data_IF_904997619958
#
_entry.id   IF_904997619958
#
_cell.length_a   1.000
_cell.length_b   1.000
_cell.length_c   1.000
_cell.angle_alpha   90.00
_cell.angle_beta   90.00
_cell.angle_gamma   90.00
#
_symmetry.space_group_name_H-M   'P 1'
#
loop_
_entity.id
_entity.type
_entity.pdbx_description
1 polymer ?
#
# COMPACT_ATOMS: atom_id res chain seq x y z
N UNK A 1 -50.98 -9.27 0.97
CA UNK A 1 -50.11 -9.34 2.48
C UNK A 1 -50.28 -8.67 3.41
N UNK A 2 -49.89 -8.82 4.65
CA UNK A 2 -50.42 -8.27 6.05
C UNK A 2 -49.18 -6.87 6.12
N UNK A 3 -50.19 -6.05 7.07
CA UNK A 3 -49.39 -4.97 7.16
C UNK A 3 -48.21 -5.42 8.45
N UNK A 4 -47.86 -6.10 9.08
CA UNK A 4 -46.93 -6.61 9.94
C UNK A 4 -46.01 -7.22 9.27
N UNK A 5 -45.98 -7.61 7.45
CA UNK A 5 -44.97 -8.01 6.94
C UNK A 5 -44.02 -6.43 6.56
N UNK A 6 -45.30 -5.62 6.37
CA UNK A 6 -44.40 -4.04 5.71
C UNK A 6 -43.81 -3.38 7.18
N UNK A 7 -44.25 -3.27 7.92
CA UNK A 7 -43.45 -2.74 9.46
C UNK A 7 -42.36 -3.79 9.78
N UNK A 8 -42.21 -4.54 9.41
CA UNK A 8 -40.71 -5.59 9.23
C UNK A 8 -39.97 -4.94 8.32
N UNK A 9 -40.80 -5.17 7.62
CA UNK A 9 -39.79 -4.59 6.06
C UNK A 9 -39.19 -3.42 6.52
N UNK A 10 -39.97 -2.29 6.37
CA UNK A 10 -39.76 -1.16 7.04
C UNK A 10 -38.22 -1.12 8.32
N UNK A 11 -38.31 -1.86 8.84
CA UNK A 11 -37.93 -1.74 10.52
C UNK A 11 -36.61 -2.48 10.02
N UNK A 12 -36.67 -3.25 9.19
CA UNK A 12 -35.49 -3.61 7.96
C UNK A 12 -34.56 -3.18 7.80
N UNK A 13 -35.68 -2.66 6.88
CA UNK A 13 -34.68 -1.28 6.29
C UNK A 13 -33.78 -0.30 6.93
N UNK A 14 -34.18 0.06 7.77
CA UNK A 14 -33.82 0.86 8.25
C UNK A 14 -32.87 0.57 9.82
N UNK A 15 -32.72 -0.48 10.32
CA UNK A 15 -31.56 -0.81 10.92
C UNK A 15 -30.68 -1.24 9.99
N UNK A 16 -30.63 -1.48 8.72
CA UNK A 16 -29.49 -1.57 7.50
C UNK A 16 -29.09 -0.31 7.16
N UNK A 17 -29.96 0.78 7.28
CA UNK A 17 -29.59 2.17 6.61
C UNK A 17 -28.13 2.69 7.49
N UNK A 18 -29.04 2.69 9.22
CA UNK A 18 -28.10 2.73 10.17
C UNK A 18 -26.70 2.53 10.38
N UNK A 19 -26.69 1.27 9.83
CA UNK A 19 -25.36 0.10 9.79
C UNK A 19 -23.91 1.21 8.74
N UNK A 20 -24.89 1.65 7.72
CA UNK A 20 -23.85 2.26 6.66
C UNK A 20 -23.57 3.45 6.64
N UNK A 21 -23.98 4.22 7.83
CA UNK A 21 -23.98 5.54 8.14
C UNK A 21 -23.01 5.88 9.13
N UNK A 22 -22.02 5.00 9.80
CA UNK A 22 -21.32 4.96 10.65
C UNK A 22 -20.15 4.38 10.35
N UNK A 23 -19.66 4.41 9.40
CA UNK A 23 -18.23 3.73 8.87
C UNK A 23 -17.20 5.01 8.84
N UNK A 24 -15.91 5.08 9.99
CA UNK A 24 -15.39 5.95 9.90
C UNK A 24 -14.70 6.22 8.32
N UNK A 25 -14.25 7.07 7.68
CA UNK A 25 -13.44 7.88 6.86
C UNK A 25 -12.05 7.42 7.50
N UNK A 26 -11.59 6.06 7.28
CA UNK A 26 -9.91 5.85 7.53
C UNK A 26 -9.13 6.36 6.79
N UNK A 27 -8.51 7.29 6.79
CA UNK A 27 -7.19 7.89 6.95
C UNK A 27 -6.39 6.62 6.29
N UNK A 28 -5.55 6.78 5.34
CA UNK A 28 -4.66 6.03 5.58
C UNK A 28 -3.32 6.20 6.41
N UNK A 29 -3.13 4.82 7.14
CA UNK A 29 -2.51 5.22 8.27
C UNK A 29 -0.89 5.40 7.76
N UNK A 30 -0.43 5.81 8.61
CA UNK A 30 1.11 6.60 7.74
C UNK A 30 2.38 5.33 8.45
N UNK A 31 2.11 4.87 7.66
CA UNK A 31 3.55 3.83 7.69
C UNK A 31 4.49 4.04 7.80
N UNK A 32 5.44 3.74 9.26
CA UNK A 32 6.55 4.22 9.70
C UNK A 32 7.73 3.19 9.13
N UNK A 33 8.85 3.56 8.93
CA UNK A 33 9.58 2.47 8.24
C UNK A 33 11.00 3.17 8.71
N UNK A 34 12.16 2.39 9.04
CA UNK A 34 13.71 2.74 9.43
C UNK A 34 14.46 3.16 8.31
N UNK A 35 13.98 2.88 7.22
CA UNK A 35 14.93 2.73 5.57
C UNK A 35 13.52 3.39 4.68
N UNK A 36 13.35 4.16 4.14
CA UNK A 36 12.70 4.39 2.82
C UNK A 36 13.81 4.70 1.30
N UNK A 37 13.90 3.30 0.81
CA UNK A 37 14.70 3.76 -0.43
C UNK A 37 13.68 4.39 -1.66
N UNK A 38 14.46 5.50 -2.63
CA UNK A 38 13.97 5.90 -3.31
C UNK A 38 14.92 5.47 -4.80
N UNK A 39 13.97 5.17 -5.95
CA UNK A 39 14.57 4.06 -6.88
C UNK A 39 14.84 2.46 -6.54
N UNK A 40 14.44 2.11 -7.69
CA UNK A 40 14.59 0.38 -7.68
C UNK A 40 15.83 0.25 -8.83
N UNK A 41 16.73 0.84 -8.74
CA UNK A 41 18.00 0.18 -9.95
C UNK A 41 19.13 0.06 -8.77
N UNK A 42 20.10 -0.33 -9.13
CA UNK A 42 21.46 -1.21 -8.63
C UNK A 42 21.46 -0.48 -7.28
N UNK A 43 21.79 0.47 -7.30
CA UNK A 43 22.56 1.21 -6.28
C UNK A 43 21.73 1.06 -4.86
N UNK A 44 20.23 1.61 -4.96
CA UNK A 44 19.02 1.23 -3.86
C UNK A 44 19.18 0.02 -3.54
N UNK A 45 19.11 -0.88 -4.57
CA UNK A 45 19.37 -1.92 -4.23
C UNK A 45 20.42 -3.37 -3.41
N UNK A 46 21.47 -2.69 -3.63
CA UNK A 46 22.99 -2.79 -3.56
C UNK A 46 23.10 -1.98 -1.97
N UNK A 47 22.59 -1.50 -1.63
CA UNK A 47 22.56 -0.58 -0.17
C UNK A 47 21.65 -1.19 0.51
N UNK A 48 20.32 -1.67 -0.13
CA UNK A 48 19.45 -1.94 0.90
C UNK A 48 20.13 -3.38 1.24
N UNK A 49 20.53 -4.70 0.60
CA UNK A 49 21.57 -5.62 1.09
C UNK A 49 22.27 -5.04 1.72
N UNK A 50 23.22 -4.33 1.69
CA UNK A 50 24.18 -4.28 3.08
C UNK A 50 23.38 -3.52 4.16
N UNK A 51 22.38 -3.03 4.14
CA UNK A 51 21.78 -2.37 5.52
C UNK A 51 21.12 -3.49 5.94
N UNK A 52 20.49 -4.87 5.14
CA UNK A 52 19.50 -5.81 5.33
C UNK A 52 20.81 -6.51 6.54
N UNK A 53 22.28 -6.97 5.94
CA UNK A 53 23.36 -7.72 6.36
C UNK A 53 23.28 -6.83 7.44
N UNK A 54 23.95 -5.81 7.81
CA UNK A 54 24.57 -5.23 8.86
C UNK A 54 22.86 -4.86 10.33
N UNK A 55 21.98 -4.72 9.50
CA UNK A 55 20.48 -4.53 10.74
C UNK A 55 19.28 -5.17 10.32
N UNK A 56 19.07 -6.37 9.78
CA UNK A 56 18.22 -7.14 9.67
C UNK A 56 17.03 -7.06 9.81
N UNK A 57 16.99 -6.13 11.04
CA UNK A 57 15.76 -5.96 12.09
C UNK A 57 14.98 -4.96 11.42
N UNK A 58 15.50 -4.02 10.99
CA UNK A 58 15.07 -2.62 10.13
C UNK A 58 14.10 -2.92 9.28
N UNK A 59 13.06 -2.19 9.54
CA UNK A 59 11.49 -2.34 8.35
C UNK A 59 12.31 -1.45 7.38
N UNK A 60 12.52 -1.60 6.03
CA UNK A 60 12.65 -1.11 4.55
C UNK A 60 11.73 -0.99 4.12
N UNK A 61 11.72 -0.02 3.04
CA UNK A 61 10.51 -0.17 1.92
C UNK A 61 10.99 0.45 0.42
N UNK A 62 10.62 0.06 -0.21
CA UNK A 62 11.59 0.92 -1.88
C UNK A 62 10.09 1.25 -2.52
N UNK A 63 10.80 2.22 -2.97
CA UNK A 63 9.17 2.95 -3.92
C UNK A 63 10.40 3.27 -5.51
N UNK A 64 9.40 3.05 -6.09
CA UNK A 64 9.68 3.29 -7.87
C UNK A 64 8.91 4.30 -8.80
N UNK A 65 9.39 5.19 -9.41
CA UNK A 65 8.43 5.98 -10.61
C UNK A 65 8.36 5.56 -11.39
N UNK A 66 9.10 4.36 -12.64
CA UNK A 66 8.74 3.71 -13.26
C UNK A 66 8.06 2.44 -12.94
N UNK A 67 7.47 2.07 -14.02
CA UNK A 67 6.52 0.64 -14.49
C UNK A 67 7.31 -0.58 -13.76
N UNK A 68 8.53 -0.81 -14.13
CA UNK A 68 9.35 -1.76 -13.23
C UNK A 68 10.65 -1.05 -12.57
N UNK A 69 11.27 -1.57 -11.98
CA UNK A 69 12.09 -2.06 -11.17
C UNK A 69 13.27 -1.98 -12.45
N UNK A 70 14.87 -1.03 -12.20
CA UNK A 70 16.18 -1.36 -12.69
C UNK A 70 15.92 -0.90 -14.14
N UNK A 71 14.59 -0.21 -14.43
CA UNK A 71 14.74 0.19 -15.93
C UNK A 71 15.41 1.76 -16.36
N UNK A 72 15.42 2.76 -15.23
CA UNK A 72 16.66 3.19 -15.72
C UNK A 72 17.66 3.11 -16.28
N UNK A 73 18.18 1.72 -15.74
CA UNK A 73 19.30 0.73 -16.32
C UNK A 73 19.02 0.00 -17.48
N UNK A 74 17.66 -0.82 -17.84
CA UNK A 74 17.92 -1.52 -18.66
C UNK A 74 17.70 -1.45 -19.83
N UNK A 75 18.92 -0.16 -20.70
CA UNK A 75 19.33 0.30 -21.85
C UNK A 75 20.70 -0.34 -21.80
N UNK A 76 21.47 -0.77 -22.28
CA UNK A 76 22.80 -1.42 -22.54
C UNK A 76 23.72 -0.04 -23.33
N UNK A 77 23.12 0.81 -23.95
CA UNK A 77 23.48 2.05 -24.21
C UNK A 77 23.59 2.75 -22.91
N UNK A 78 22.80 2.97 -22.29
CA UNK A 78 22.71 4.56 -21.53
C UNK A 78 23.39 3.91 -20.08
N UNK A 79 23.87 2.53 -20.01
CA UNK A 79 24.06 1.52 -18.66
C UNK A 79 25.33 1.41 -18.53
N UNK A 80 26.14 2.36 -18.15
CA UNK A 80 27.46 1.95 -17.79
C UNK A 80 27.79 1.42 -16.89
N UNK A 81 27.62 0.06 -16.19
CA UNK A 81 27.87 -1.15 -15.76
C UNK A 81 27.08 -0.72 -14.33
N UNK A 82 25.83 -0.21 -13.97
CA UNK A 82 25.08 0.28 -12.86
C UNK A 82 24.20 -0.74 -12.85
#
# INVERSE_FOLDING_TARGET
MDDRMFKKVNTALLGLAISMGLMPVQAAETKKVDVLLVGGGIMSATLAVWLNELEPSWSMEMVERLDGVAEESSNGWNNAGT
#
